data_IF_370937074558
#
_entry.id   IF_370937074558
#
_cell.length_a   1.000
_cell.length_b   1.000
_cell.length_c   1.000
_cell.angle_alpha   90.00
_cell.angle_beta   90.00
_cell.angle_gamma   90.00
#
_symmetry.space_group_name_H-M   'P 1'
#
loop_
_entity.id
_entity.type
_entity.pdbx_description
1 polymer ?
#
# COMPACT_ATOMS: atom_id res chain seq x y z
N UNK A 1 -36.34 -21.86 6.15
CA UNK A 1 -34.86 -21.34 6.81
C UNK A 1 -35.37 -21.21 8.02
N UNK A 2 -34.78 -21.29 9.16
CA UNK A 2 -34.70 -21.28 10.33
C UNK A 2 -34.50 -19.66 11.14
N UNK A 3 -35.08 -19.24 12.16
CA UNK A 3 -34.57 -17.81 12.68
C UNK A 3 -33.38 -17.83 12.88
N UNK A 4 -32.99 -18.47 13.23
CA UNK A 4 -30.93 -18.85 13.63
C UNK A 4 -30.23 -18.48 12.25
N UNK A 5 -30.67 -19.00 11.23
CA UNK A 5 -29.92 -18.39 10.07
C UNK A 5 -30.27 -16.88 9.69
N UNK A 6 -31.06 -16.13 9.93
CA UNK A 6 -31.88 -15.46 9.22
C UNK A 6 -30.88 -14.58 10.54
N UNK A 7 -30.74 -14.18 11.61
CA UNK A 7 -30.03 -13.66 12.69
C UNK A 7 -28.47 -13.40 12.24
N UNK A 8 -27.66 -15.07 12.32
CA UNK A 8 -26.73 -14.66 11.58
C UNK A 8 -26.15 -14.34 10.14
N UNK A 9 -26.81 -14.73 9.51
CA UNK A 9 -26.88 -13.79 8.30
C UNK A 9 -26.90 -11.88 8.67
N UNK A 10 -27.47 -11.58 8.96
CA UNK A 10 -28.05 -10.19 9.49
C UNK A 10 -26.80 -9.53 10.63
N UNK A 11 -26.08 -10.44 11.53
CA UNK A 11 -24.80 -10.46 12.22
C UNK A 11 -23.79 -10.10 11.37
N UNK A 12 -23.51 -11.08 10.06
CA UNK A 12 -22.60 -10.82 9.37
C UNK A 12 -22.94 -9.79 7.83
N UNK A 13 -23.75 -9.35 7.67
CA UNK A 13 -24.22 -7.92 6.77
C UNK A 13 -23.85 -6.71 7.83
N UNK A 14 -24.73 -6.81 9.30
CA UNK A 14 -24.09 -6.12 10.02
C UNK A 14 -22.65 -5.65 10.22
N UNK A 15 -21.87 -6.75 10.67
CA UNK A 15 -20.14 -6.89 10.23
C UNK A 15 -19.52 -6.05 9.21
N UNK A 16 -20.12 -6.69 8.29
CA UNK A 16 -19.61 -5.93 6.93
C UNK A 16 -19.95 -4.03 6.56
N UNK A 17 -21.01 -3.83 6.85
CA UNK A 17 -21.41 -2.62 7.34
C UNK A 17 -20.91 -1.60 8.08
N UNK A 18 -20.67 -2.61 9.62
CA UNK A 18 -20.00 -1.74 10.47
C UNK A 18 -18.05 -2.16 10.13
N UNK A 19 -17.34 -2.27 9.91
CA UNK A 19 -16.28 -2.75 9.20
C UNK A 19 -15.94 -1.83 8.02
N UNK A 20 -16.27 -0.32 8.05
CA UNK A 20 -15.39 0.12 7.09
C UNK A 20 -14.45 0.44 6.87
N UNK A 21 -13.62 -0.56 7.42
CA UNK A 21 -11.95 -0.56 6.74
C UNK A 21 -12.00 -1.97 6.25
N UNK A 22 -11.93 -2.15 5.00
CA UNK A 22 -11.74 -3.54 4.69
C UNK A 22 -9.97 -3.48 4.37
N UNK A 23 -9.93 -3.90 5.52
CA UNK A 23 -8.03 -4.53 5.72
C UNK A 23 -7.68 -5.18 4.74
N UNK A 24 -7.17 -5.11 3.58
CA UNK A 24 -6.65 -6.38 2.87
C UNK A 24 -5.26 -5.99 3.34
N UNK A 25 -4.86 -7.39 3.57
CA UNK A 25 -3.28 -7.45 3.86
C UNK A 25 -2.61 -7.97 2.84
N UNK A 26 -1.87 -6.85 2.96
CA UNK A 26 -1.12 -6.88 1.42
C UNK A 26 0.53 -6.90 1.70
N UNK A 27 0.82 -7.55 1.10
CA UNK A 27 2.75 -7.45 1.27
C UNK A 27 3.31 -7.19 -0.15
N UNK A 28 4.87 -7.13 -0.08
CA UNK A 28 5.45 -6.88 -1.32
C UNK A 28 7.28 -7.15 -1.07
N UNK A 29 7.70 -7.35 -1.24
CA UNK A 29 9.01 -7.46 -1.58
C UNK A 29 10.16 -7.33 -2.72
N UNK A 30 11.23 -6.33 -2.36
CA UNK A 30 11.98 -5.99 -4.03
C UNK A 30 13.18 -7.30 -4.15
N UNK A 31 12.83 -7.03 -5.45
CA UNK A 31 13.61 -8.35 -6.20
C UNK A 31 14.71 -7.77 -7.02
N UNK A 32 16.18 -8.26 -7.21
CA UNK A 32 16.88 -7.81 -8.33
C UNK A 32 17.19 -9.27 -9.05
N UNK A 33 16.63 -9.30 -10.38
CA UNK A 33 16.18 -10.48 -11.17
C UNK A 33 15.51 -11.31 -10.25
N UNK A 34 16.03 -12.63 -10.25
CA UNK A 34 15.42 -13.58 -9.33
C UNK A 34 15.63 -13.53 -7.90
N UNK A 35 16.72 -12.55 -7.58
CA UNK A 35 17.12 -12.72 -5.98
C UNK A 35 16.49 -11.40 -4.81
N UNK A 36 15.68 -11.54 -4.10
CA UNK A 36 15.18 -11.19 -3.04
C UNK A 36 16.41 -10.14 -2.24
N UNK A 37 16.13 -8.73 -2.38
CA UNK A 37 16.96 -8.08 -1.83
C UNK A 37 16.67 -6.91 -0.26
N UNK A 38 15.11 -7.13 -0.60
CA UNK A 38 14.49 -5.94 0.05
C UNK A 38 13.66 -6.78 1.43
N UNK A 39 12.99 -6.56 2.33
CA UNK A 39 12.09 -7.00 3.61
C UNK A 39 10.79 -6.90 3.11
N UNK A 40 10.12 -8.01 3.21
CA UNK A 40 9.12 -8.60 3.01
C UNK A 40 8.07 -7.26 4.21
N UNK A 41 7.55 -6.08 3.50
CA UNK A 41 6.36 -4.88 3.72
C UNK A 41 5.11 -4.90 3.56
N UNK A 42 4.15 -4.99 4.21
CA UNK A 42 3.09 -4.74 4.27
C UNK A 42 2.05 -3.14 4.30
N UNK A 43 1.41 -3.31 3.84
CA UNK A 43 0.46 -1.81 3.72
C UNK A 43 0.51 -1.42 5.09
N UNK A 44 0.57 -0.29 5.96
CA UNK A 44 0.61 0.53 6.53
C UNK A 44 -0.55 1.57 6.49
N UNK A 45 -0.86 1.39 7.84
CA UNK A 45 -1.98 2.40 7.74
C UNK A 45 -2.14 3.99 8.05
N UNK A 46 -3.43 4.38 7.42
CA UNK A 46 -3.56 6.12 7.74
C UNK A 46 -1.72 6.19 8.61
N UNK A 47 -0.45 7.63 7.61
CA UNK A 47 0.16 7.69 8.45
C UNK A 47 0.39 9.28 8.52
N UNK A 48 0.92 9.95 9.74
CA UNK A 48 1.12 11.00 9.66
C UNK A 48 2.62 11.74 9.23
N UNK A 49 2.82 12.32 8.08
CA UNK A 49 3.62 12.99 7.63
C UNK A 49 3.42 14.69 7.48
N UNK A 50 4.83 15.03 8.14
CA UNK A 50 4.29 16.50 8.08
C UNK A 50 3.05 17.79 8.86
N UNK A 51 2.29 16.95 10.01
CA UNK A 51 1.46 17.10 10.63
C UNK A 51 0.41 16.89 9.47
N UNK A 52 0.16 16.66 8.46
CA UNK A 52 -0.76 16.40 7.82
C UNK A 52 -1.02 14.19 7.20
N UNK A 53 -2.56 14.20 7.83
CA UNK A 53 -2.73 13.06 7.37
C UNK A 53 -2.77 12.40 5.92
N UNK A 54 -1.55 11.59 5.56
CA UNK A 54 -1.72 10.91 4.77
C UNK A 54 -2.13 9.53 4.23
N UNK A 55 -2.74 9.27 3.15
CA UNK A 55 -3.24 8.29 2.90
C UNK A 55 -2.57 6.74 3.11
N UNK A 56 -3.02 5.25 3.93
CA UNK A 56 -2.57 4.33 3.79
C UNK A 56 -1.12 4.15 2.66
N UNK A 57 -0.39 3.87 3.13
CA UNK A 57 1.15 3.34 2.73
C UNK A 57 0.71 2.23 2.13
N UNK A 58 0.81 1.79 0.70
CA UNK A 58 0.98 0.22 -0.54
C UNK A 58 2.17 -0.84 0.40
N UNK A 59 2.18 -1.71 0.61
CA UNK A 59 3.10 -2.84 1.08
C UNK A 59 4.44 -2.45 -0.08
N UNK A 60 4.10 -2.06 -1.36
CA UNK A 60 4.90 -1.95 -2.75
C UNK A 60 5.77 -0.44 -2.13
N UNK A 61 5.11 0.48 -2.14
CA UNK A 61 5.91 1.62 -0.89
C UNK A 61 6.40 1.44 -0.65
N UNK A 62 6.20 0.86 0.54
CA UNK A 62 6.84 0.63 1.53
C UNK A 62 8.10 -0.34 1.82
N UNK A 63 7.76 -1.09 1.31
CA UNK A 63 9.21 -2.09 0.41
C UNK A 63 10.16 -1.25 -0.25
N UNK A 64 9.93 -0.30 -0.90
CA UNK A 64 10.71 0.73 -1.77
C UNK A 64 11.22 1.98 -0.10
N UNK A 65 10.48 2.08 0.39
CA UNK A 65 10.93 3.35 1.21
C UNK A 65 11.95 2.34 2.46
N UNK A 66 11.65 1.11 2.78
CA UNK A 66 12.33 0.08 3.66
C UNK A 66 13.91 -0.11 3.40
N UNK A 67 13.88 -0.15 1.93
CA UNK A 67 15.24 -0.51 1.16
C UNK A 67 16.17 0.25 0.32
N UNK A 68 15.41 1.27 0.21
CA UNK A 68 16.45 2.58 -0.53
C UNK A 68 16.34 3.95 0.31
N UNK A 69 16.12 3.83 1.40
CA UNK A 69 16.49 4.83 2.91
C UNK A 69 15.85 6.17 2.54
N UNK A 70 14.83 7.13 3.04
CA UNK A 70 13.83 7.93 2.63
C UNK A 70 14.12 8.83 1.87
N UNK A 71 13.44 9.08 0.61
CA UNK A 71 12.83 10.49 0.26
C UNK A 71 11.54 10.77 -0.22
N UNK A 72 10.29 9.62 0.39
CA UNK A 72 9.42 9.71 -0.22
C UNK A 72 8.44 10.85 0.27
N UNK A 73 7.29 11.50 -0.38
CA UNK A 73 6.60 12.08 0.08
C UNK A 73 5.11 11.95 -0.96
N UNK A 74 4.35 12.40 0.19
CA UNK A 74 2.81 12.01 -0.34
C UNK A 74 2.17 13.39 -0.91
N UNK A 75 2.15 13.07 -2.59
CA UNK A 75 1.51 14.39 -3.42
C UNK A 75 -0.06 13.94 -3.49
N UNK A 76 -0.99 15.13 -3.46
CA UNK A 76 -2.72 14.81 -3.45
C UNK A 76 -2.88 14.68 -5.09
N UNK A 77 -2.36 15.38 -5.79
CA UNK A 77 -2.59 14.87 -7.46
C UNK A 77 -2.12 13.52 -7.83
N UNK A 78 -0.58 13.17 -7.45
CA UNK A 78 0.06 12.34 -7.85
C UNK A 78 0.74 10.80 -6.78
N UNK A 79 0.03 10.54 -5.91
CA UNK A 79 0.41 9.93 -4.84
C UNK A 79 1.80 9.92 -3.92
N UNK A 80 2.20 8.52 -4.35
CA UNK A 80 3.48 8.90 -3.31
C UNK A 80 4.66 9.25 -4.26
N UNK A 81 5.33 10.11 -3.79
CA UNK A 81 6.59 10.66 -5.04
C UNK A 81 7.88 10.15 -4.34
N UNK A 82 9.28 9.73 -4.96
CA UNK A 82 10.35 10.03 -4.31
C UNK A 82 11.31 11.08 -4.57
N UNK A 83 12.05 11.69 -3.65
CA UNK A 83 13.04 12.83 -4.27
C UNK A 83 13.94 12.98 -4.95
N UNK A 84 14.20 11.86 -4.93
CA UNK A 84 15.68 11.19 -5.61
C UNK A 84 15.62 11.44 -7.08
N UNK A 85 14.65 11.28 -7.74
CA UNK A 85 13.99 11.65 -9.07
C UNK A 85 14.15 12.61 -9.71
N UNK A 86 15.13 13.31 -9.71
CA UNK A 86 16.26 14.18 -10.63
C UNK A 86 15.78 13.49 -11.71
N UNK A 87 15.06 14.24 -12.56
CA UNK A 87 14.17 13.42 -14.10
C UNK A 87 15.41 12.65 -14.37
N UNK A 88 14.96 11.07 -13.97
CA UNK A 88 15.69 10.32 -15.07
C UNK A 88 15.53 10.27 -16.17
N UNK A 89 15.99 10.81 -17.04
CA UNK A 89 15.55 10.75 -18.64
C UNK A 89 15.16 9.00 -19.09
N UNK A 90 14.25 9.93 -19.80
CA UNK A 90 13.65 8.67 -20.39
C UNK A 90 14.07 7.63 -20.66
N UNK A 91 14.01 6.70 -19.82
CA UNK A 91 14.20 5.32 -20.96
C UNK A 91 13.89 4.56 -21.74
N UNK A 92 14.37 5.10 -23.03
CA UNK A 92 14.06 4.11 -24.55
C UNK A 92 14.76 2.93 -24.21
N UNK A 93 13.20 2.13 -24.08
CA UNK A 93 13.74 0.62 -24.16
C UNK A 93 13.80 0.33 -25.62
N UNK A 94 15.16 -0.32 -26.23
CA UNK A 94 15.33 -0.36 -27.11
C UNK A 94 14.43 -1.50 -28.09
N UNK A 95 14.23 -1.20 -28.85
CA UNK A 95 12.65 -2.10 -29.23
C UNK A 95 12.94 -3.09 -30.16
N UNK A 96 12.93 -4.11 -30.15
CA UNK A 96 12.68 -5.50 -30.54
C UNK A 96 11.90 -5.51 -32.21
#
# INVERSE_FOLDING_TARGET
>A
MSLINKMIINKMIDNIKNNKNVNIGISAIIMHGTTPIGNICSNIDRNYCRGMVCPSMHAEVNAVVSHYGKSIYYSPTHGWKMWCLKETKEIKYPGG
#
